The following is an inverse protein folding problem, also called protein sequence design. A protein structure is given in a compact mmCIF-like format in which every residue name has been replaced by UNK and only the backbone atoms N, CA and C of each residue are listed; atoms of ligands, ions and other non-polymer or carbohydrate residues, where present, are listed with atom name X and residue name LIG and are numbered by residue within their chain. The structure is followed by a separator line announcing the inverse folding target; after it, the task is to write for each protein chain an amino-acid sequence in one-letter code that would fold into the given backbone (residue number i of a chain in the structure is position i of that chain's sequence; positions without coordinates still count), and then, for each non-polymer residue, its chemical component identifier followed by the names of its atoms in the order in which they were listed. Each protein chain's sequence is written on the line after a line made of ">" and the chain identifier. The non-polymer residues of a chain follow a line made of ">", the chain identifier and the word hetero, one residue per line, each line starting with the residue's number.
data_IF_564179567927
#
_entry.id   IF_564179567927
#
_cell.length_a   1.000
_cell.length_b   1.000
_cell.length_c   1.000
_cell.angle_alpha   90.00
_cell.angle_beta   90.00
_cell.angle_gamma   90.00
#
_symmetry.space_group_name_H-M   'P 1'
#
loop_
_entity.id
_entity.type
_entity.pdbx_description
1 polymer ?
#
# COMPACT_ATOMS: atom_id res chain seq x y z
N UNK A 1 10.74 -12.46 17.29
CA UNK A 1 9.62 -11.80 16.39
C UNK A 1 9.56 -9.93 15.65
N UNK A 2 9.95 -9.76 14.52
CA UNK A 2 10.28 -8.28 14.41
C UNK A 2 8.52 -7.75 14.53
N UNK A 3 8.93 -6.28 14.58
CA UNK A 3 7.35 -5.61 14.61
C UNK A 3 7.21 -4.67 13.85
N UNK A 4 5.48 -4.36 13.54
CA UNK A 4 5.26 -3.75 12.92
C UNK A 4 5.93 -2.10 12.23
N UNK A 5 6.38 -1.55 11.16
CA UNK A 5 6.97 -0.55 10.78
C UNK A 5 6.24 0.56 11.65
N UNK A 6 6.46 1.40 12.36
CA UNK A 6 6.27 2.47 13.10
C UNK A 6 6.90 4.07 12.40
N UNK A 7 6.17 4.63 12.11
CA UNK A 7 6.15 6.28 11.74
C UNK A 7 6.81 6.48 13.32
N UNK A 8 8.31 7.56 12.89
CA UNK A 8 9.24 7.62 14.56
C UNK A 8 7.94 8.63 14.94
N UNK A 9 6.76 9.35 14.16
CA UNK A 9 6.03 10.28 14.68
C UNK A 9 4.52 9.75 14.91
N UNK A 10 3.96 9.76 15.99
CA UNK A 10 2.75 9.38 16.53
C UNK A 10 1.77 10.45 15.62
N UNK A 11 0.82 10.25 14.31
CA UNK A 11 -0.02 10.87 13.72
C UNK A 11 -0.85 11.06 14.10
N UNK A 12 -1.54 10.29 15.64
CA UNK A 12 -2.50 10.65 16.13
C UNK A 12 -2.80 11.63 17.17
N UNK A 13 -1.49 11.67 17.64
CA UNK A 13 -1.06 13.00 18.95
C UNK A 13 0.46 13.54 18.62
N UNK A 14 0.62 13.86 17.53
CA UNK A 14 1.68 14.83 17.11
C UNK A 14 2.24 16.26 17.78
N UNK A 15 3.02 15.88 18.33
CA UNK A 15 3.97 16.87 19.46
C UNK A 15 3.94 18.35 18.62
N UNK A 16 4.11 19.25 19.92
CA UNK A 16 3.64 20.83 19.41
C UNK A 16 4.64 21.10 18.04
N UNK A 17 6.02 20.47 18.11
CA UNK A 17 6.69 20.86 17.09
C UNK A 17 6.59 19.69 16.14
N UNK A 18 6.28 18.68 16.24
CA UNK A 18 5.87 17.75 14.54
C UNK A 18 3.76 18.67 14.37
N UNK A 19 3.63 19.15 15.01
CA UNK A 19 2.27 19.98 14.44
C UNK A 19 2.83 21.31 13.77
N UNK A 20 3.52 21.97 14.11
CA UNK A 20 4.56 23.44 13.79
C UNK A 20 5.27 22.74 12.46
N UNK A 21 5.38 21.40 12.25
CA UNK A 21 6.27 21.35 10.64
C UNK A 21 5.29 20.73 10.03
N UNK A 22 4.01 19.97 10.02
CA UNK A 22 3.63 19.78 9.33
C UNK A 22 2.62 20.79 8.12
N UNK A 23 3.03 22.25 8.55
CA UNK A 23 2.64 22.92 7.80
C UNK A 23 3.97 23.22 6.71
N UNK A 24 5.15 23.18 7.18
CA UNK A 24 5.73 23.53 6.76
C UNK A 24 6.79 22.82 5.58
N UNK A 25 7.13 22.47 4.37
CA UNK A 25 7.72 21.29 3.64
C UNK A 25 9.22 21.39 4.24
N UNK A 26 9.44 20.50 5.30
CA UNK A 26 10.82 20.25 5.76
C UNK A 26 11.64 18.98 5.89
N UNK A 27 12.57 18.77 4.41
CA UNK A 27 13.34 18.25 4.04
C UNK A 27 14.00 17.29 5.27
N UNK A 28 14.43 17.75 6.96
CA UNK A 28 14.77 17.01 7.41
C UNK A 28 14.36 16.15 8.75
N UNK A 29 12.62 16.06 8.26
CA UNK A 29 11.91 15.77 9.42
C UNK A 29 11.60 14.40 8.73
N UNK A 30 11.41 14.59 6.96
CA UNK A 30 11.16 13.58 6.13
C UNK A 30 12.15 12.58 6.16
N UNK A 31 13.42 12.97 5.75
CA UNK A 31 14.57 12.18 5.93
C UNK A 31 14.65 12.00 7.27
N UNK A 32 14.71 11.66 8.05
CA UNK A 32 14.90 11.27 9.81
C UNK A 32 13.79 9.92 9.75
N UNK A 33 12.44 10.30 9.11
CA UNK A 33 11.39 9.36 9.09
C UNK A 33 11.42 8.21 8.40
N UNK A 34 12.10 8.87 7.12
CA UNK A 34 12.57 7.87 5.70
C UNK A 34 13.44 6.94 6.24
N UNK A 35 14.60 7.59 6.66
CA UNK A 35 15.83 6.44 7.49
C UNK A 35 15.45 5.61 8.20
N UNK A 36 14.63 5.81 9.50
CA UNK A 36 14.03 4.86 10.68
C UNK A 36 13.23 4.02 9.68
N UNK A 37 12.79 4.36 8.58
CA UNK A 37 11.39 3.30 7.88
C UNK A 37 13.09 2.15 6.95
N UNK A 38 13.57 2.84 6.47
CA UNK A 38 14.65 1.94 6.08
C UNK A 38 15.47 1.39 6.94
N UNK A 39 16.04 1.67 7.92
CA UNK A 39 16.66 0.93 8.72
C UNK A 39 15.77 -0.30 9.45
N UNK A 40 14.50 0.00 9.60
CA UNK A 40 13.52 -0.78 10.16
C UNK A 40 13.07 -2.15 8.88
N UNK A 41 13.41 -1.87 7.88
CA UNK A 41 13.47 -2.51 6.55
C UNK A 41 14.19 -3.35 6.31
N UNK A 42 15.41 -3.14 6.24
CA UNK A 42 17.05 -3.52 6.16
C UNK A 42 16.85 -4.43 7.02
N UNK A 43 16.46 -4.71 8.21
CA UNK A 43 16.68 -5.58 9.32
C UNK A 43 15.53 -6.91 9.25
N UNK A 44 14.63 -6.80 8.17
CA UNK A 44 13.64 -7.57 7.72
C UNK A 44 14.33 -8.94 7.16
N UNK A 45 13.84 -9.82 7.07
CA UNK A 45 14.64 -11.10 7.00
C UNK A 45 12.92 -11.76 6.13
N UNK A 46 13.24 -12.82 5.31
CA UNK A 46 12.41 -13.75 5.03
C UNK A 46 11.75 -14.49 5.89
N UNK A 47 12.36 -14.92 7.39
CA UNK A 47 11.49 -15.53 8.34
C UNK A 47 10.46 -14.34 9.25
N UNK A 48 10.42 -13.21 8.73
CA UNK A 48 9.22 -12.59 8.94
C UNK A 48 8.28 -12.60 8.21
N UNK A 49 8.33 -13.26 7.21
CA UNK A 49 6.97 -13.03 5.84
C UNK A 49 6.55 -14.63 6.72
N UNK A 50 6.57 -15.42 7.65
CA UNK A 50 5.89 -16.48 8.34
C UNK A 50 4.79 -15.64 8.98
N UNK A 51 4.48 -14.43 9.20
CA UNK A 51 3.14 -13.67 9.75
C UNK A 51 2.49 -13.94 8.89
N UNK A 52 2.53 -13.87 7.59
CA UNK A 52 1.67 -14.15 6.45
C UNK A 52 0.25 -15.49 6.64
N UNK A 53 1.61 -16.42 6.86
CA UNK A 53 0.71 -17.92 7.09
C UNK A 53 -0.62 -17.95 7.91
N UNK A 54 -0.79 -17.50 8.89
CA UNK A 54 -2.36 -16.97 9.36
C UNK A 54 -3.55 -16.42 8.20
N UNK A 55 -3.27 -15.90 7.22
CA UNK A 55 -3.74 -15.39 7.12
C UNK A 55 -4.19 -16.53 5.10
N UNK A 56 -5.42 -16.01 4.52
CA UNK A 56 -5.96 -17.36 3.42
C UNK A 56 -4.93 -17.13 2.52
N UNK A 57 -4.77 -18.05 1.76
CA UNK A 57 -4.31 -18.22 0.60
C UNK A 57 -4.26 -17.21 -0.43
N UNK A 58 -5.60 -16.75 -1.02
CA UNK A 58 -5.42 -15.50 -1.45
C UNK A 58 -5.03 -13.91 -1.09
N UNK A 59 -5.08 -13.90 0.03
CA UNK A 59 -4.29 -12.60 0.51
C UNK A 59 -2.98 -12.69 0.37
N UNK A 60 -2.52 -14.02 0.77
CA UNK A 60 -0.99 -14.21 0.28
C UNK A 60 -0.50 -13.74 -0.96
N UNK A 61 -1.18 -14.52 -1.72
CA UNK A 61 -0.60 -14.31 -2.97
C UNK A 61 -0.64 -13.33 -3.82
N UNK A 62 -2.04 -12.44 -3.09
CA UNK A 62 -2.24 -10.47 -3.67
C UNK A 62 -0.96 -9.66 -2.88
N UNK A 63 -0.62 -10.18 -1.86
CA UNK A 63 0.44 -9.59 -0.62
C UNK A 63 1.73 -9.73 -1.63
N UNK A 64 2.07 -11.29 -1.96
CA UNK A 64 3.39 -11.54 -2.81
C UNK A 64 3.56 -10.95 -3.93
N UNK A 65 2.47 -10.54 -4.63
CA UNK A 65 2.48 -10.25 -6.13
C UNK A 65 2.60 -8.89 -5.63
N UNK A 66 1.67 -8.02 -4.93
CA UNK A 66 2.29 -6.58 -5.30
C UNK A 66 3.83 -6.20 -4.29
N UNK A 67 3.99 -6.81 -3.45
CA UNK A 67 5.33 -6.43 -3.34
C UNK A 67 6.88 -6.99 -3.75
N UNK A 68 6.66 -8.00 -4.89
CA UNK A 68 7.00 -8.33 -5.80
C UNK A 68 7.35 -6.76 -7.12
N UNK A 69 5.88 -6.47 -7.02
CA UNK A 69 6.09 -5.27 -7.92
C UNK A 69 7.00 -4.26 -7.64
N UNK A 70 6.02 -3.59 -6.18
CA UNK A 70 6.72 -2.85 -5.44
C UNK A 70 8.45 -2.75 -5.49
N UNK A 71 9.04 -4.22 -5.26
CA UNK A 71 10.35 -4.55 -5.66
C UNK A 71 11.26 -3.84 -6.87
N UNK A 72 10.46 -4.09 -7.65
CA UNK A 72 10.66 -3.94 -9.47
C UNK A 72 10.89 -2.55 -9.57
N UNK A 73 9.53 -1.42 -8.87
CA UNK A 73 10.11 -0.45 -9.01
C UNK A 73 11.27 0.71 -7.95
N UNK A 74 11.59 0.03 -7.15
CA UNK A 74 12.44 0.18 -6.47
C UNK A 74 12.10 1.43 -5.21
N UNK A 75 10.92 1.45 -5.39
CA UNK A 75 10.48 2.50 -3.91
C UNK A 75 10.65 2.04 -3.07
N UNK A 76 10.87 0.86 -2.59
CA UNK A 76 11.98 0.71 -1.12
C UNK A 76 12.79 0.09 -1.15
N UNK A 77 14.01 -0.37 -0.22
CA UNK A 77 15.42 -1.06 -0.24
C UNK A 77 15.05 -1.98 -0.19
N UNK A 78 13.68 -2.58 0.57
CA UNK A 78 13.08 -3.68 0.78
C UNK A 78 11.81 -3.83 0.49
N UNK A 79 10.95 -4.87 0.07
CA UNK A 79 9.78 -5.35 0.12
C UNK A 79 9.45 -6.23 0.72
N UNK A 80 10.11 -6.16 1.64
CA UNK A 80 9.54 -7.14 3.06
C UNK A 80 8.21 -6.98 3.91
N UNK A 81 7.60 -6.60 3.44
CA UNK A 81 6.41 -6.26 4.37
C UNK A 81 5.50 -6.60 5.44
N UNK A 82 5.09 -6.77 6.33
CA UNK A 82 4.51 -7.12 7.22
C UNK A 82 3.08 -6.62 7.17
N UNK A 83 2.14 -8.07 7.69
CA UNK A 83 0.45 -7.67 7.85
C UNK A 83 0.04 -6.68 8.26
N UNK A 84 1.00 -6.49 9.63
CA UNK A 84 -0.01 -5.21 10.41
C UNK A 84 1.04 -4.31 10.34
N UNK A 85 1.93 -4.16 8.98
CA UNK A 85 2.18 -3.20 8.80
C UNK A 85 1.37 -1.47 8.57
N UNK A 86 1.45 -0.35 8.47
CA UNK A 86 0.51 0.56 7.92
C UNK A 86 0.64 0.67 6.82
N UNK A 87 -0.46 0.56 6.34
CA UNK A 87 -0.30 0.79 4.19
C UNK A 87 -0.17 2.00 3.81
N UNK A 88 0.12 2.40 4.25
CA UNK A 88 0.36 4.43 3.84
C UNK A 88 2.15 4.19 3.61
N UNK A 89 2.96 3.23 3.93
CA UNK A 89 4.35 2.85 3.75
C UNK A 89 4.26 2.39 2.87
N UNK A 90 4.05 1.00 2.29
CA UNK A 90 4.24 0.19 0.97
C UNK A 90 3.12 0.77 0.18
N UNK A 91 2.04 1.82 0.67
CA UNK A 91 1.21 1.73 -0.71
C UNK A 91 0.93 3.66 -0.76
N UNK A 92 1.37 4.24 0.17
CA UNK A 92 1.48 6.04 -0.16
C UNK A 92 2.83 6.28 0.34
N UNK A 93 2.92 7.38 -0.56
CA UNK A 93 4.26 7.71 -1.10
C UNK A 93 4.11 9.01 -0.79
N UNK A 94 4.68 9.40 0.66
CA UNK A 94 4.86 10.71 1.49
C UNK A 94 6.31 11.66 1.47
N UNK A 95 7.35 10.44 0.95
CA UNK A 95 8.70 11.44 0.91
C UNK A 95 9.85 11.52 -0.12
N UNK A 96 8.85 11.34 -1.06
CA UNK A 96 9.95 11.77 -2.28
C UNK A 96 9.68 13.93 -2.44
N UNK A 97 10.83 14.24 -2.06
CA UNK A 97 11.24 15.76 -2.37
C UNK A 97 11.37 16.09 -3.88
N UNK A 98 10.63 15.45 -5.00
CA UNK A 98 10.61 16.42 -6.15
C UNK A 98 9.42 17.22 -6.08
N UNK A 99 9.31 18.32 -6.68
CA UNK A 99 8.39 18.96 -6.76
C UNK A 99 7.41 18.51 -7.96
N UNK A 100 6.84 17.15 -8.29
CA UNK A 100 6.59 16.39 -9.10
C UNK A 100 5.59 15.80 -8.28
N UNK A 101 4.21 16.40 -7.83
CA UNK A 101 3.03 15.97 -7.70
C UNK A 101 2.51 14.65 -7.80
N UNK A 102 3.24 13.85 -8.38
CA UNK A 102 2.73 12.73 -9.28
C UNK A 102 3.53 11.29 -9.21
N UNK A 103 3.64 10.87 -7.63
CA UNK A 103 4.01 9.73 -7.02
C UNK A 103 2.62 8.55 -7.03
N UNK A 104 1.71 8.81 -6.90
CA UNK A 104 0.32 7.92 -6.82
C UNK A 104 0.85 6.93 -7.99
N UNK A 105 1.31 7.57 -9.35
CA UNK A 105 1.55 6.53 -10.49
C UNK A 105 2.06 5.71 -10.40
N UNK A 106 2.90 5.15 -9.78
CA UNK A 106 3.59 4.15 -9.44
C UNK A 106 2.95 2.78 -8.88
N UNK A 107 2.63 2.83 -7.51
CA UNK A 107 1.76 2.58 -7.08
C UNK A 107 0.63 1.94 -7.25
N UNK A 108 -0.56 3.15 -8.08
CA UNK A 108 -1.51 3.60 -8.33
C UNK A 108 -1.24 2.38 -9.94
N UNK A 109 -0.35 2.44 -10.71
CA UNK A 109 0.13 1.72 -11.78
C UNK A 109 0.26 0.54 -11.45
N UNK A 110 0.26 -0.21 -10.73
CA UNK A 110 1.10 -1.27 -10.14
C UNK A 110 -0.64 -2.10 -9.49
N UNK A 111 -1.57 -1.25 -9.03
CA UNK A 111 -2.58 -1.74 -8.55
C UNK A 111 -3.29 -1.81 -9.72
N UNK A 112 -3.46 -0.96 -10.58
CA UNK A 112 -4.92 -0.57 -11.27
C UNK A 112 -4.16 -1.42 -13.09
N UNK A 113 -2.85 -0.63 -13.10
CA UNK A 113 -2.97 -1.82 -14.89
C UNK A 113 -2.28 -3.04 -14.62
N UNK A 114 -1.07 -2.98 -13.72
CA UNK A 114 -0.32 -4.50 -13.36
C UNK A 114 -1.53 -5.73 -12.86
N UNK A 115 -2.24 -5.46 -11.59
CA UNK A 115 -3.31 -6.00 -10.96
C UNK A 115 -4.69 -6.36 -11.69
N UNK A 116 -4.48 -5.40 -12.01
CA UNK A 116 -5.54 -5.08 -12.83
C UNK A 116 -7.23 -4.64 -12.07
N UNK A 117 -6.74 -3.87 -10.80
CA UNK A 117 -8.05 -3.28 -10.00
C UNK A 117 -7.88 -1.85 -9.38
N UNK A 118 -9.15 -1.45 -9.97
CA UNK A 118 -9.51 -0.07 -9.88
C UNK A 118 -10.05 0.04 -8.60
N UNK A 119 -9.36 1.50 -8.01
CA UNK A 119 -9.22 1.65 -6.19
C UNK A 119 -10.05 2.67 -6.63
N UNK A 120 -11.16 3.03 -5.40
CA UNK A 120 -11.65 4.30 -5.86
C UNK A 120 -10.95 5.71 -5.18
N UNK A 121 -11.48 6.65 -5.19
CA UNK A 121 -10.32 7.81 -4.09
C UNK A 121 -10.24 7.47 -2.66
N UNK A 122 -11.52 7.09 -2.17
CA UNK A 122 -11.75 6.62 -0.61
C UNK A 122 -11.01 5.48 0.05
N UNK A 123 -10.33 4.45 -1.19
CA UNK A 123 -9.34 3.71 -0.29
C UNK A 123 -8.19 4.66 -0.82
N UNK A 124 -7.69 5.09 -1.36
CA UNK A 124 -5.81 6.03 -1.28
C UNK A 124 -6.05 6.96 -0.21
N UNK A 125 -7.14 7.86 0.18
CA UNK A 125 -6.96 8.56 1.05
C UNK A 125 -7.19 7.94 2.74
N UNK A 126 -7.61 6.87 2.24
CA UNK A 126 -7.97 6.18 3.77
C UNK A 126 -6.88 5.35 4.20
N UNK A 127 -5.54 5.02 3.29
CA UNK A 127 -4.63 4.23 3.62
C UNK A 127 -3.92 4.21 4.82
N UNK A 128 -3.82 5.71 5.37
CA UNK A 128 -3.27 5.86 6.76
C UNK A 128 -3.86 5.21 8.15
N UNK A 129 -5.19 5.04 7.69
CA UNK A 129 -5.89 4.22 8.75
C UNK A 129 -5.61 2.93 8.69
N UNK A 130 -5.18 2.32 7.73
CA UNK A 130 -5.34 1.05 7.67
C UNK A 130 -3.77 0.08 8.10
N UNK A 131 -3.81 -0.70 8.01
CA UNK A 131 -2.80 -2.25 8.00
C UNK A 131 -2.55 -2.32 6.56
N UNK A 132 -1.73 -2.93 6.78
CA UNK A 132 -1.18 -3.47 5.04
C UNK A 132 -2.12 -4.84 4.37
N UNK A 133 -2.50 -5.28 5.43
CA UNK A 133 -3.46 -6.56 5.24
C UNK A 133 -4.80 -6.06 4.76
N UNK A 134 -5.26 -5.36 5.56
CA UNK A 134 -6.64 -4.59 5.26
C UNK A 134 -6.49 -4.27 4.12
N UNK A 135 -5.41 -3.37 3.77
CA UNK A 135 -5.72 -2.51 2.51
C UNK A 135 -5.36 -3.85 0.86
N UNK A 136 -4.92 -5.06 0.98
CA UNK A 136 -4.93 -6.32 0.40
C UNK A 136 -6.42 -6.92 -0.01
N UNK A 137 -6.78 -7.26 1.59
CA UNK A 137 -8.27 -7.89 1.60
C UNK A 137 -9.18 -6.87 0.66
N UNK A 138 -9.16 -5.52 0.49
CA UNK A 138 -10.09 -4.43 -0.06
C UNK A 138 -9.63 -4.54 -1.68
N UNK A 139 -8.26 -4.87 -1.89
CA UNK A 139 -7.80 -5.13 -3.05
C UNK A 139 -8.53 -6.11 -3.67
N UNK A 140 -8.82 -7.07 -3.21
CA UNK A 140 -9.33 -8.79 -3.31
C UNK A 140 -10.75 -8.58 -3.27
N UNK A 141 -11.51 -7.97 -2.30
CA UNK A 141 -12.87 -7.36 -2.69
C UNK A 141 -12.98 -6.84 -3.68
N UNK A 142 -12.55 -5.83 -4.22
CA UNK A 142 -12.60 -4.94 -4.91
C UNK A 142 -12.31 -5.47 -6.25
N UNK A 143 -11.46 -6.41 -6.54
CA UNK A 143 -11.05 -7.34 -8.34
C UNK A 143 -12.83 -8.41 -8.26
N UNK A 144 -12.46 -8.83 -6.56
CA UNK A 144 -14.11 -9.79 -7.08
C UNK A 144 -15.75 -9.18 -7.27
N UNK A 145 -15.86 -7.81 -6.74
CA UNK A 145 -16.94 -7.26 -7.44
C UNK A 145 -17.24 -6.77 -8.93
N UNK A 146 -15.78 -6.01 -9.54
CA UNK A 146 -15.32 -5.91 -10.90
C UNK A 146 -15.50 -7.38 -11.74
N UNK A 147 -15.23 -8.72 -10.93
CA UNK A 147 -15.34 -10.08 -12.09
C UNK A 147 -16.95 -10.45 -12.36
N UNK A 148 -17.63 -10.30 -10.89
CA UNK A 148 -18.99 -9.63 -10.76
C UNK A 148 -19.60 -9.16 -12.15
N UNK A 149 -19.49 -7.88 -11.92
CA UNK A 149 -19.99 -6.71 -12.91
C UNK A 149 -19.89 -6.94 -14.41
N UNK A 150 -19.12 -8.64 -15.03
CA UNK A 150 -18.59 -8.19 -15.97
C UNK A 150 -19.08 -9.34 -16.84
N UNK A 151 -19.94 -10.33 -15.86
CA UNK A 151 -20.53 -11.77 -16.24
C UNK A 151 -22.57 -11.39 -16.94
N UNK A 152 -23.02 -9.82 -16.69
CA UNK A 152 -24.11 -10.10 -17.47
C UNK A 152 -24.64 -9.25 -18.20
N UNK A 153 -23.75 -9.09 -19.29
CA UNK A 153 -23.90 -8.67 -20.34
C UNK A 153 -23.76 -9.79 -21.66
N UNK A 154 -24.43 -10.88 -21.34
CA UNK A 154 -24.49 -12.22 -22.57
C UNK A 154 -26.48 -12.32 -22.29
N UNK A 155 -26.77 -11.52 -22.35
CA UNK A 155 -28.51 -11.45 -22.07
C UNK A 155 -28.98 -10.77 -23.46
N UNK A 156 -29.44 -11.89 -24.55
CA UNK A 156 -30.24 -11.98 -25.10
C UNK A 156 -30.70 -11.02 -26.60
N UNK A 157 -30.15 -11.45 -27.90
CA UNK A 157 -31.13 -10.88 -28.98
C UNK A 157 -31.82 -11.93 -29.22
N UNK A 158 -33.66 -12.00 -28.94
CA UNK A 158 -34.13 -12.92 -29.73
C UNK A 158 -34.86 -11.57 -30.44
N UNK A 159 -34.97 -12.52 -32.05
CA UNK A 159 -36.03 -12.21 -33.00
C UNK A 159 -35.42 -11.06 -34.17
N UNK A 160 -35.46 -11.59 -35.52
CA UNK A 160 -35.96 -10.76 -36.39
C UNK A 160 -35.25 -11.50 -37.80
N UNK A 161 -35.69 -12.58 -38.30
CA UNK A 161 -36.88 -13.01 -38.49
C UNK A 161 -36.76 -12.70 -40.39
#
# INVERSE_FOLDING_TARGET
>A
MTKPLKWSIDWAKPSFKERLLMGCPLVATEDRVYADIVRQLSERTESDLLAWNKYQEEVRLMAGALSEKLKAERIWPSALFLPDDPADIPLGNRFEETDKWDFLPAVYSIVEKDLGIKMDAGFWDGLSCMTYVQAVEQMIRRKAEQAGSGSDRQGTDPNGA
#
